data_IF_943220331132
#
_entry.id   IF_943220331132
#
_cell.length_a   1.000
_cell.length_b   1.000
_cell.length_c   1.000
_cell.angle_alpha   90.00
_cell.angle_beta   90.00
_cell.angle_gamma   90.00
#
_symmetry.space_group_name_H-M   'P 1'
#
loop_
_entity.id
_entity.type
_entity.pdbx_description
1 polymer ?
#
# COMPACT_ATOMS: atom_id res chain seq x y z
N UNK A 1 -21.14 17.65 -4.59
CA UNK A 1 -19.87 17.98 -4.92
C UNK A 1 -19.42 16.53 -3.77
N UNK A 2 -18.29 16.16 -4.04
CA UNK A 2 -17.59 15.26 -3.35
C UNK A 2 -16.95 15.54 -2.33
N UNK A 3 -16.57 14.95 -1.31
CA UNK A 3 -15.43 15.69 -0.19
C UNK A 3 -14.32 14.07 -0.41
N UNK A 4 -13.04 14.00 0.35
CA UNK A 4 -12.53 13.11 -0.14
C UNK A 4 -13.22 11.87 0.76
N UNK A 5 -13.83 11.81 1.89
CA UNK A 5 -14.27 10.62 2.41
C UNK A 5 -15.42 9.94 1.44
N UNK A 6 -15.89 10.59 0.55
CA UNK A 6 -16.75 10.39 -0.54
C UNK A 6 -16.27 9.02 -1.69
N UNK A 7 -14.90 10.07 -2.03
CA UNK A 7 -13.92 9.46 -3.15
C UNK A 7 -13.62 8.23 -2.42
N UNK A 8 -13.14 7.86 -1.35
CA UNK A 8 -12.49 6.58 -0.86
C UNK A 8 -13.58 5.78 -0.19
N UNK A 9 -14.86 6.07 -0.01
CA UNK A 9 -15.88 5.36 -0.44
C UNK A 9 -16.36 4.72 -1.69
N UNK A 10 -16.44 5.68 -2.59
CA UNK A 10 -16.21 4.99 -3.88
C UNK A 10 -14.98 4.02 -4.53
N UNK A 11 -14.58 4.04 -4.34
CA UNK A 11 -13.29 3.68 -4.54
C UNK A 11 -13.36 2.19 -3.65
N UNK A 12 -13.49 2.48 -2.15
CA UNK A 12 -13.97 0.98 -1.71
C UNK A 12 -14.72 -0.04 -2.26
N UNK A 13 -15.59 0.70 -2.84
CA UNK A 13 -17.08 -0.11 -3.49
C UNK A 13 -16.26 -1.12 -4.45
N UNK A 14 -15.13 -0.75 -5.47
CA UNK A 14 -14.32 -1.49 -6.50
C UNK A 14 -12.97 -2.37 -6.35
N UNK A 15 -12.81 -2.12 -5.31
CA UNK A 15 -11.60 -2.72 -4.60
C UNK A 15 -11.57 -3.67 -3.82
N UNK A 16 -10.51 -4.79 -3.68
CA UNK A 16 -10.65 -5.94 -2.73
C UNK A 16 -9.71 -5.76 -1.31
N UNK A 17 -10.41 -5.40 -0.48
CA UNK A 17 -9.76 -5.26 0.85
C UNK A 17 -9.08 -6.37 1.87
N UNK A 18 -8.13 -6.38 2.09
CA UNK A 18 -7.73 -7.99 2.89
C UNK A 18 -8.06 -7.21 4.59
N UNK A 19 -8.57 -8.38 5.32
CA UNK A 19 -8.44 -8.21 6.44
C UNK A 19 -7.60 -8.17 7.95
N UNK A 20 -7.38 -7.64 8.26
CA UNK A 20 -5.98 -7.81 9.16
C UNK A 20 -5.53 -9.48 9.39
N UNK A 21 -6.91 -9.80 10.05
CA UNK A 21 -6.29 -11.40 9.99
C UNK A 21 -5.81 -12.44 8.43
N UNK A 22 -5.84 -11.72 7.66
CA UNK A 22 -5.31 -12.78 6.16
C UNK A 22 -4.20 -11.71 6.17
N UNK A 23 -3.59 -10.27 6.34
CA UNK A 23 -2.92 -9.55 5.84
C UNK A 23 -1.14 -10.54 5.88
N UNK A 24 -1.00 -11.54 6.73
CA UNK A 24 0.18 -11.58 6.35
C UNK A 24 0.20 -13.37 5.52
N UNK A 25 -0.76 -13.34 5.40
CA UNK A 25 -0.45 -14.53 4.32
C UNK A 25 -0.67 -13.53 2.75
N UNK A 26 -1.75 -12.68 2.65
CA UNK A 26 -1.75 -11.95 1.58
C UNK A 26 -0.45 -11.21 0.91
N UNK A 27 0.27 -10.69 1.98
CA UNK A 27 1.62 -10.02 2.02
C UNK A 27 3.01 -11.79 1.73
N UNK A 28 2.63 -12.98 2.04
CA UNK A 28 3.44 -13.88 1.72
C UNK A 28 3.28 -14.06 0.23
N UNK A 29 2.19 -13.84 -0.08
CA UNK A 29 1.54 -14.53 -1.72
C UNK A 29 1.68 -13.39 -2.52
N UNK A 30 2.44 -12.09 -2.24
CA UNK A 30 1.87 -11.13 -3.59
C UNK A 30 3.32 -10.95 -3.82
N UNK A 31 3.67 -10.27 -4.90
CA UNK A 31 5.20 -10.06 -5.55
C UNK A 31 5.46 -8.91 -5.60
N UNK A 32 4.57 -8.07 -4.96
CA UNK A 32 5.33 -6.68 -4.23
C UNK A 32 4.17 -5.98 -3.28
N UNK A 33 5.09 -5.32 -2.32
CA UNK A 33 4.24 -4.94 -1.06
C UNK A 33 5.01 -3.45 -1.26
N UNK A 34 3.83 -2.79 -1.29
CA UNK A 34 3.82 -1.18 -1.39
C UNK A 34 3.52 -0.52 -0.31
N UNK A 35 4.18 0.69 0.40
CA UNK A 35 3.45 1.06 1.32
C UNK A 35 3.18 2.71 0.68
N UNK A 36 2.03 3.12 0.69
CA UNK A 36 1.72 4.78 -0.11
C UNK A 36 1.94 5.65 0.77
N UNK A 37 2.50 5.62 1.34
CA UNK A 37 2.49 6.86 2.70
C UNK A 37 3.86 7.64 2.31
N UNK A 38 3.69 8.98 2.95
CA UNK A 38 4.72 10.02 2.80
C UNK A 38 6.02 8.89 3.06
N UNK A 39 7.36 9.79 2.95
CA UNK A 39 8.43 8.82 2.57
C UNK A 39 8.98 8.82 4.52
N UNK A 40 8.47 10.30 5.28
CA UNK A 40 8.41 10.13 6.46
C UNK A 40 8.02 9.05 7.35
N UNK A 41 7.01 8.86 6.84
CA UNK A 41 6.16 7.69 7.68
C UNK A 41 6.60 6.33 7.18
N UNK A 42 7.41 6.07 6.73
CA UNK A 42 7.78 5.01 6.01
C UNK A 42 9.13 4.83 6.97
N UNK A 43 9.68 5.89 7.05
CA UNK A 43 10.81 5.76 7.64
C UNK A 43 10.85 5.79 9.29
N UNK A 44 9.98 5.87 9.96
CA UNK A 44 9.68 5.69 11.03
C UNK A 44 9.39 4.66 11.51
N UNK A 45 8.31 4.01 10.55
CA UNK A 45 8.13 2.24 10.64
C UNK A 45 7.45 1.76 9.41
N UNK A 46 8.03 0.81 9.01
CA UNK A 46 6.91 0.01 8.16
C UNK A 46 6.85 -1.44 8.38
N UNK A 47 6.32 -1.96 7.35
CA UNK A 47 5.91 -3.73 7.54
C UNK A 47 6.94 -4.02 6.42
N UNK A 48 7.65 -5.44 7.12
CA UNK A 48 9.02 -5.69 6.53
C UNK A 48 8.94 -6.46 5.10
N UNK A 49 9.64 -6.01 4.29
CA UNK A 49 9.51 -5.81 3.03
C UNK A 49 8.87 -4.94 1.81
N UNK A 50 8.63 -4.31 2.33
CA UNK A 50 7.39 -2.91 1.40
C UNK A 50 8.47 -2.26 1.11
N UNK A 51 8.02 -1.81 -0.28
CA UNK A 51 8.41 -0.65 -1.09
C UNK A 51 7.67 0.87 -0.68
N UNK A 52 8.64 1.74 -0.53
CA UNK A 52 7.63 3.13 -0.75
C UNK A 52 7.58 3.39 -1.49
N UNK A 53 6.48 3.73 -2.08
CA UNK A 53 6.10 4.38 -3.10
C UNK A 53 4.78 5.41 -2.94
N UNK A 54 5.24 6.51 -2.24
CA UNK A 54 4.07 7.79 -1.86
C UNK A 54 3.13 7.75 -3.38
N UNK A 55 1.74 8.22 -2.92
CA UNK A 55 0.57 8.02 -3.44
C UNK A 55 0.85 8.89 -4.69
N UNK A 56 1.44 10.24 -4.40
CA UNK A 56 1.25 11.14 -5.71
C UNK A 56 2.05 10.85 -6.55
N UNK A 57 3.10 9.98 -6.21
CA UNK A 57 4.13 9.22 -7.70
C UNK A 57 3.61 7.96 -8.27
N UNK A 58 2.73 7.26 -7.67
CA UNK A 58 2.80 5.88 -7.79
C UNK A 58 2.57 5.49 -9.35
N UNK A 59 1.53 5.86 -9.83
CA UNK A 59 0.88 6.27 -11.42
C UNK A 59 2.36 5.94 -12.00
N UNK A 60 3.11 6.92 -12.09
CA UNK A 60 4.47 7.30 -12.40
C UNK A 60 5.29 6.17 -12.40
N UNK A 61 5.94 5.91 -11.07
CA UNK A 61 6.92 5.15 -10.99
C UNK A 61 6.27 3.73 -11.40
N UNK A 62 5.42 3.23 -11.37
CA UNK A 62 4.32 1.74 -12.25
C UNK A 62 4.89 1.48 -13.53
N UNK A 63 4.69 2.78 -14.26
CA UNK A 63 4.76 2.49 -15.79
C UNK A 63 6.34 2.57 -16.13
N UNK A 64 6.78 3.16 -14.92
CA UNK A 64 8.66 3.36 -15.52
C UNK A 64 9.51 2.56 -15.18
N UNK A 65 8.42 1.63 -13.84
CA UNK A 65 9.72 1.28 -13.71
C UNK A 65 9.63 -0.47 -14.00
N UNK A 66 10.19 -1.38 -14.74
CA UNK A 66 10.52 -2.30 -15.63
C UNK A 66 9.74 -3.32 -14.33
N UNK A 67 10.82 -3.13 -13.12
CA UNK A 67 10.06 -4.49 -11.63
C UNK A 67 8.86 -4.09 -11.80
N UNK A 68 7.92 -2.84 -11.94
CA UNK A 68 6.85 -2.87 -11.61
C UNK A 68 5.86 -2.53 -12.43
N UNK A 69 5.73 -2.70 -13.88
CA UNK A 69 5.26 -2.54 -14.72
C UNK A 69 3.95 -3.50 -15.49
N UNK A 70 4.69 -4.95 -15.13
CA UNK A 70 3.93 -6.13 -15.49
C UNK A 70 2.43 -6.38 -14.29
N UNK A 71 1.34 -6.17 -15.49
CA UNK A 71 -0.26 -5.84 -14.67
C UNK A 71 -0.57 -7.89 -14.15
N UNK A 72 0.52 -8.66 -14.74
CA UNK A 72 -0.04 -9.84 -13.49
C UNK A 72 0.69 -9.90 -12.64
N UNK A 73 1.03 -8.47 -11.67
CA UNK A 73 1.88 -8.75 -10.62
C UNK A 73 0.65 -8.83 -9.45
N UNK A 74 0.86 -9.76 -8.44
CA UNK A 74 0.27 -9.55 -7.11
C UNK A 74 0.64 -8.75 -6.31
N UNK A 75 0.01 -7.85 -6.62
CA UNK A 75 0.39 -6.30 -5.45
C UNK A 75 -0.80 -5.98 -4.12
N UNK A 76 0.04 -5.69 -3.29
CA UNK A 76 -0.94 -5.27 -1.77
C UNK A 76 -0.43 -4.22 -1.53
N UNK A 77 -1.14 -3.33 -1.18
CA UNK A 77 -0.70 -1.93 -0.58
C UNK A 77 -1.49 -1.41 0.69
N UNK A 78 -0.88 -0.51 1.16
CA UNK A 78 -0.77 -0.16 2.41
C UNK A 78 -0.97 1.45 2.88
N UNK A 79 -1.50 1.97 3.43
CA UNK A 79 -1.33 3.53 4.17
C UNK A 79 -1.21 3.26 5.60
N UNK A 80 -1.74 4.94 6.09
CA UNK A 80 -1.68 4.45 7.59
C UNK A 80 -2.82 3.60 8.12
N UNK A 81 -4.33 4.17 7.30
CA UNK A 81 -5.43 3.74 7.92
C UNK A 81 -6.19 2.44 6.91
N UNK A 82 -6.26 3.84 5.58
CA UNK A 82 -7.55 2.67 4.18
C UNK A 82 -7.41 4.09 3.21
N UNK A 83 -7.55 5.23 3.13
CA UNK A 83 -8.04 5.99 2.68
C UNK A 83 -6.91 5.88 1.33
N UNK A 84 -5.86 6.61 1.70
CA UNK A 84 -4.93 6.51 0.48
C UNK A 84 -4.71 5.49 -0.50
N UNK A 85 -4.78 4.20 0.51
CA UNK A 85 -4.27 3.19 -0.35
C UNK A 85 -5.76 2.39 -0.98
N UNK A 86 -7.17 2.80 -0.91
CA UNK A 86 -8.45 2.38 -1.61
C UNK A 86 -8.43 3.25 -2.79
N UNK A 87 -7.66 4.92 -2.56
CA UNK A 87 -7.66 5.27 -3.92
C UNK A 87 -6.56 4.78 -4.76
N UNK A 88 -5.12 4.70 -4.18
CA UNK A 88 -4.49 3.89 -4.83
C UNK A 88 -4.54 2.64 -5.62
N UNK A 89 -5.01 1.55 -4.71
CA UNK A 89 -5.87 0.67 -5.24
C UNK A 89 -6.51 1.00 -6.65
N UNK A 90 -7.59 1.28 -6.51
CA UNK A 90 -8.90 1.75 -7.53
C UNK A 90 -7.95 2.22 -8.94
N UNK A 91 -7.29 3.03 -8.44
CA UNK A 91 -5.83 3.68 -10.27
C UNK A 91 -5.64 2.54 -10.39
N UNK A 92 -4.57 1.89 -9.66
CA UNK A 92 -3.76 0.77 -10.60
C UNK A 92 -4.83 -0.71 -11.03
N UNK A 93 -6.11 -0.57 -10.19
CA UNK A 93 -7.18 -1.29 -11.27
C UNK A 93 -7.24 -0.45 -12.74
N UNK A 94 -7.53 0.70 -12.57
CA UNK A 94 -7.66 1.46 -13.58
C UNK A 94 -6.72 1.76 -15.01
N UNK A 95 -5.66 1.25 -14.36
CA UNK A 95 -4.09 0.94 -15.21
C UNK A 95 -4.37 0.09 -15.88
N UNK A 96 -5.06 -1.16 -15.48
CA UNK A 96 -5.24 -3.11 -15.90
C UNK A 96 -4.47 -3.94 -15.03
N UNK A 97 -3.80 -3.49 -13.70
CA UNK A 97 -3.63 -4.18 -12.69
C UNK A 97 -4.47 -4.86 -12.44
N UNK A 98 -4.78 -6.46 -12.52
CA UNK A 98 -5.84 -7.64 -11.86
C UNK A 98 -5.81 -8.08 -10.83
N UNK A 99 -4.60 -7.73 -10.15
CA UNK A 99 -4.48 -8.45 -8.74
C UNK A 99 -3.59 -7.83 -7.78
N UNK A 100 -5.23 -6.54 -7.21
CA UNK A 100 -4.30 -5.35 -6.62
C UNK A 100 -5.28 -6.03 -4.96
N UNK A 101 -4.47 -5.55 -3.98
CA UNK A 101 -5.32 -5.99 -3.00
C UNK A 101 -4.56 -4.42 -1.78
N UNK A 102 -5.81 -3.97 -0.88
CA UNK A 102 -5.46 -3.27 -0.29
C UNK A 102 -5.46 -3.80 1.46
N UNK A 103 -4.31 -3.13 2.12
CA UNK A 103 -4.67 -3.90 3.32
C UNK A 103 -5.77 -3.00 4.11
N UNK A 104 -6.79 -3.65 5.05
CA UNK A 104 -8.00 -2.91 5.66
C UNK A 104 -7.41 -2.43 7.16
N UNK A 105 -7.37 -1.38 7.35
CA UNK A 105 -6.96 -0.58 8.57
C UNK A 105 -5.60 -0.14 8.41
N UNK A 106 -4.63 -0.82 7.42
CA UNK A 106 -3.52 0.10 7.01
C UNK A 106 -2.47 -0.14 8.25
N UNK A 107 -1.37 0.49 8.40
CA UNK A 107 -0.18 0.51 9.06
C UNK A 107 -0.63 0.24 10.48
N UNK A 108 -1.76 1.44 10.85
CA UNK A 108 -2.34 1.69 12.30
C UNK A 108 -2.70 0.31 13.11
N UNK A 109 -3.56 -0.39 11.93
CA UNK A 109 -4.21 -1.79 12.83
C UNK A 109 -3.13 -2.69 12.71
N UNK A 110 -2.26 -2.71 12.20
CA UNK A 110 -1.18 -4.05 11.77
C UNK A 110 -0.16 -3.36 13.04
N UNK A 111 0.32 -2.40 13.22
CA UNK A 111 0.72 -2.15 14.17
C UNK A 111 0.36 -1.85 15.76
N UNK A 112 -1.14 -2.06 15.86
CA UNK A 112 -1.93 -2.24 17.19
C UNK A 112 -1.83 -3.72 17.26
N UNK A 113 -1.87 -4.51 16.29
CA UNK A 113 -2.03 -5.79 16.47
C UNK A 113 -0.63 -6.48 16.97
N UNK A 114 0.23 -5.79 17.29
CA UNK A 114 1.74 -5.73 17.47
C UNK A 114 2.25 -6.85 16.63
N UNK A 115 2.43 -6.43 15.36
CA UNK A 115 2.67 -7.34 13.90
C UNK A 115 4.25 -6.76 13.82
N UNK A 116 4.92 -7.42 13.06
CA UNK A 116 6.39 -7.21 12.89
C UNK A 116 6.40 -5.91 11.91
N UNK A 117 7.74 -5.12 12.51
CA UNK A 117 7.65 -3.66 11.71
C UNK A 117 8.98 -3.47 11.64
N UNK A 118 9.48 -2.48 10.75
CA UNK A 118 11.06 -1.88 10.90
C UNK A 118 11.26 -0.75 10.83
N UNK A 119 12.14 0.23 10.93
CA UNK A 119 12.15 1.40 10.90
C UNK A 119 13.39 1.77 9.90
N UNK A 120 13.95 2.42 9.06
CA UNK A 120 14.88 2.73 8.32
C UNK A 120 15.89 3.01 8.94
N UNK A 121 17.25 2.36 8.55
CA UNK A 121 18.59 2.65 9.01
C UNK A 121 18.89 3.60 8.72
N UNK A 122 18.75 4.98 9.33
CA UNK A 122 19.76 5.80 9.15
C UNK A 122 21.05 5.87 9.81
N UNK A 123 21.96 6.13 8.19
CA UNK A 123 23.38 6.28 8.78
C UNK A 123 23.93 7.22 10.12
N UNK A 124 24.55 6.12 11.12
CA UNK A 124 24.77 6.72 12.20
C UNK A 124 26.19 7.34 12.33
N UNK A 125 26.40 8.86 12.22
CA UNK A 125 27.89 9.39 11.95
C UNK A 125 28.38 9.94 13.52
N UNK A 126 28.10 8.88 14.70
CA UNK A 126 29.08 9.02 15.91
C UNK A 126 30.12 8.76 15.39
#
# INVERSE_FOLDING_TARGET
>A
MKNAHDLVLEAKAQIHEVALEDAEAAIRAADQLLDVREADEFHAGHIPGAINIPRGVLEFKLSNDPALCARELNIVLYCKTSGRAALAACSLQAMGYRQVQSLAGGFDAWSAAGKAQVAANLPNFE
#
